data_IF_738777746157
#
_entry.id   IF_738777746157
#
_cell.length_a   1.000
_cell.length_b   1.000
_cell.length_c   1.000
_cell.angle_alpha   90.00
_cell.angle_beta   90.00
_cell.angle_gamma   90.00
#
_symmetry.space_group_name_H-M   'P 1'
#
loop_
_entity.id
_entity.type
_entity.pdbx_description
1 polymer ?
#
# COMPACT_ATOMS: atom_id res chain seq x y z
N UNK A 1 8.60 -8.66 -0.01
CA UNK A 1 8.18 -7.89 1.16
C UNK A 1 6.50 -7.95 1.10
N UNK A 2 5.60 -8.01 2.13
CA UNK A 2 4.23 -7.83 2.24
C UNK A 2 3.93 -5.81 2.43
N UNK A 3 3.02 -5.40 1.38
CA UNK A 3 2.57 -4.53 0.80
C UNK A 3 2.35 -3.81 2.80
N UNK A 4 1.78 -4.22 3.35
CA UNK A 4 1.57 -3.56 4.32
C UNK A 4 2.54 -3.65 5.89
N UNK A 5 3.40 -4.32 5.29
CA UNK A 5 5.32 -3.79 5.84
C UNK A 5 5.18 -2.84 5.44
N UNK A 6 5.54 -2.56 4.63
CA UNK A 6 6.18 -1.09 3.66
C UNK A 6 5.29 0.38 4.22
N UNK A 7 3.98 -0.20 4.60
CA UNK A 7 2.96 0.79 5.25
C UNK A 7 3.71 0.98 6.36
N UNK A 8 4.02 -0.08 7.09
CA UNK A 8 3.92 0.01 8.91
C UNK A 8 5.09 1.09 9.25
N UNK A 9 6.51 0.57 8.56
CA UNK A 9 7.35 1.15 8.45
C UNK A 9 7.19 2.51 8.13
N UNK A 10 6.79 2.87 7.15
CA UNK A 10 6.25 4.22 6.78
C UNK A 10 5.76 5.46 7.97
N UNK A 11 4.78 4.60 8.23
CA UNK A 11 3.75 5.16 9.72
C UNK A 11 4.65 5.38 10.60
N UNK A 12 5.81 4.33 10.91
CA UNK A 12 6.72 4.70 11.95
C UNK A 12 7.46 5.60 11.64
N UNK A 13 8.18 6.03 10.29
CA UNK A 13 8.76 7.07 10.41
C UNK A 13 9.89 6.80 9.59
N UNK A 14 10.17 5.58 8.60
CA UNK A 14 11.63 5.29 8.11
C UNK A 14 11.23 5.80 6.80
N UNK A 15 11.85 6.26 6.27
CA UNK A 15 11.85 6.96 4.58
C UNK A 15 11.98 5.82 4.06
N UNK A 16 12.01 6.06 2.66
CA UNK A 16 12.19 5.22 1.47
C UNK A 16 13.81 4.83 1.60
N UNK A 17 14.58 5.76 1.71
CA UNK A 17 15.99 5.42 1.65
C UNK A 17 16.64 4.70 2.63
N UNK A 18 16.13 4.69 4.27
CA UNK A 18 16.16 3.79 4.87
C UNK A 18 15.77 2.33 4.85
N UNK A 19 14.28 2.11 3.76
CA UNK A 19 13.84 1.31 3.33
C UNK A 19 14.99 -0.22 2.35
N UNK A 20 15.64 1.21 1.05
CA UNK A 20 16.25 0.46 0.37
C UNK A 20 17.98 0.30 0.82
N UNK A 21 18.38 1.09 2.28
CA UNK A 21 19.67 0.21 2.70
C UNK A 21 18.95 -0.76 3.67
N UNK A 22 17.98 -0.94 4.42
CA UNK A 22 18.10 -2.16 5.11
C UNK A 22 17.32 -3.44 4.33
N UNK A 23 16.65 -3.24 3.15
CA UNK A 23 16.30 -4.18 2.29
C UNK A 23 16.66 -4.27 0.70
N UNK A 24 18.30 -4.60 0.88
CA UNK A 24 18.73 -4.74 -0.95
C UNK A 24 18.47 -5.32 -2.11
N UNK A 25 17.00 -5.67 -1.79
CA UNK A 25 16.56 -6.42 -2.61
C UNK A 25 14.89 -5.71 -3.15
N UNK A 26 15.14 -4.68 -2.45
CA UNK A 26 13.75 -3.86 -2.79
C UNK A 26 14.44 -2.82 -3.43
N UNK A 27 13.56 -2.32 -4.53
CA UNK A 27 13.54 -1.12 -5.42
C UNK A 27 12.77 -0.26 -5.13
N UNK A 28 12.96 1.13 -5.57
CA UNK A 28 12.19 2.22 -5.63
C UNK A 28 10.96 2.03 -6.16
N UNK A 29 10.89 1.05 -7.23
CA UNK A 29 9.36 0.91 -7.72
C UNK A 29 8.59 0.15 -6.90
N UNK A 30 9.13 -1.05 -6.08
CA UNK A 30 8.85 -1.81 -5.43
C UNK A 30 7.84 -1.09 -4.20
N UNK A 31 8.40 -0.34 -3.75
CA UNK A 31 7.89 0.83 -2.32
C UNK A 31 6.91 1.99 -3.26
N UNK A 32 6.79 2.64 -4.27
CA UNK A 32 6.03 3.07 -5.48
C UNK A 32 4.74 2.10 -5.43
N UNK A 33 4.71 0.92 -5.75
CA UNK A 33 3.77 0.42 -6.39
C UNK A 33 3.04 -0.31 -4.98
N UNK A 34 3.82 -0.61 -4.07
CA UNK A 34 3.16 -0.92 -2.64
C UNK A 34 2.52 0.23 -2.12
N UNK A 35 2.94 1.65 -2.37
CA UNK A 35 1.93 2.94 -1.57
C UNK A 35 0.67 3.34 -2.46
N UNK A 36 1.20 2.52 -3.72
CA UNK A 36 -0.29 2.78 -4.95
C UNK A 36 -1.33 2.32 -4.69
N UNK A 37 -1.30 0.81 -4.56
CA UNK A 37 -1.80 -0.28 -4.29
C UNK A 37 -2.81 0.07 -2.82
N UNK A 38 -1.89 0.05 -1.58
CA UNK A 38 -2.51 0.49 -0.15
C UNK A 38 -3.45 2.01 -0.69
N UNK A 39 -3.04 2.62 -1.49
CA UNK A 39 -4.26 4.06 -1.32
C UNK A 39 -5.63 3.57 -2.17
N UNK A 40 -5.55 3.01 -3.02
CA UNK A 40 -6.31 1.87 -4.21
C UNK A 40 -7.39 1.44 -3.03
N UNK A 41 -6.26 0.58 -1.89
CA UNK A 41 -7.55 0.15 -0.88
C UNK A 41 -8.05 0.70 0.05
N UNK A 42 -7.57 2.03 0.57
CA UNK A 42 -7.76 3.19 1.47
C UNK A 42 -8.97 3.98 0.78
N UNK A 43 -8.64 3.98 -0.89
CA UNK A 43 -9.62 4.78 -0.87
C UNK A 43 -11.66 3.67 -1.12
N UNK A 44 -12.01 4.77 -0.96
CA UNK A 44 -13.97 4.81 -0.66
C UNK A 44 -14.20 4.07 -1.78
N UNK A 45 -14.64 2.97 -1.28
CA UNK A 45 -15.87 2.65 -2.97
C UNK A 45 -17.09 2.20 -2.60
N UNK A 46 -18.67 3.11 -3.24
CA UNK A 46 -19.51 2.99 -3.19
C UNK A 46 -19.62 1.96 -4.10
N UNK A 47 -20.50 1.00 -4.01
CA UNK A 47 -21.17 0.38 -4.95
C UNK A 47 -23.44 -0.03 -4.82
N UNK A 48 -23.55 0.60 -6.17
CA UNK A 48 -24.61 0.18 -6.07
C UNK A 48 -25.36 -0.84 -5.49
N UNK A 49 -26.36 -1.19 -4.38
CA UNK A 49 -27.55 -2.02 -4.05
C UNK A 49 -28.12 -2.68 -4.76
N UNK A 50 -27.92 -3.70 -5.24
CA UNK A 50 -29.05 -4.26 -6.26
C UNK A 50 -30.47 -4.36 -5.40
N UNK A 51 -31.54 -3.54 -5.73
CA UNK A 51 -32.68 -4.02 -5.11
C UNK A 51 -32.83 -4.93 -6.03
N UNK A 52 -33.28 -6.45 -5.31
CA UNK A 52 -33.37 -7.84 -5.71
C UNK A 52 -34.98 -7.64 -5.80
N UNK A 53 -35.72 -7.54 -6.91
CA UNK A 53 -37.56 -7.48 -7.10
C UNK A 53 -38.02 -9.02 -6.03
N UNK A 54 -38.01 -8.64 -5.31
CA UNK A 54 -39.02 -10.19 -4.80
C UNK A 54 -40.68 -9.94 -5.52
#
# INVERSE_FOLDING_TARGET
MPVHQIVRMMANGDTVEDLLAEYPYLSREDIMASLDYAAGLAEEQVTPIEVANL
#
